data_IF_833302047921
#
_entry.id   IF_833302047921
#
_cell.length_a   1.000
_cell.length_b   1.000
_cell.length_c   1.000
_cell.angle_alpha   90.00
_cell.angle_beta   90.00
_cell.angle_gamma   90.00
#
_symmetry.space_group_name_H-M   'P 1'
#
loop_
_entity.id
_entity.type
_entity.pdbx_description
1 polymer ?
#
# COMPACT_ATOMS: atom_id res chain seq x y z
N UNK A 1 -11.63 -12.13 -103.48
CA UNK A 1 -10.99 -13.63 -102.83
C UNK A 1 -11.16 -13.81 -100.70
N UNK A 2 -11.40 -14.40 -100.07
CA UNK A 2 -11.81 -14.72 -98.73
C UNK A 2 -10.94 -13.94 -98.05
N UNK A 3 -9.28 -13.44 -98.28
CA UNK A 3 -8.39 -12.62 -97.82
C UNK A 3 -9.54 -10.94 -97.99
N UNK A 4 -10.00 -10.78 -99.11
CA UNK A 4 -10.65 -9.36 -98.51
C UNK A 4 -12.01 -9.28 -97.83
N UNK A 5 -12.18 -10.28 -97.62
CA UNK A 5 -13.84 -10.38 -97.04
C UNK A 5 -13.23 -10.21 -95.31
N UNK A 6 -12.32 -11.01 -94.59
CA UNK A 6 -11.88 -11.19 -93.43
C UNK A 6 -10.87 -9.47 -93.56
N UNK A 7 -10.41 -8.86 -94.00
CA UNK A 7 -9.66 -7.98 -94.65
C UNK A 7 -10.64 -6.55 -93.84
N UNK A 8 -11.86 -6.59 -94.83
CA UNK A 8 -13.39 -5.57 -94.49
C UNK A 8 -14.09 -6.03 -92.97
N UNK A 9 -14.08 -7.42 -92.87
CA UNK A 9 -14.85 -7.92 -91.83
C UNK A 9 -14.06 -7.56 -90.13
N UNK A 10 -12.43 -7.59 -90.06
CA UNK A 10 -11.74 -7.25 -89.11
C UNK A 10 -10.97 -6.33 -88.83
N UNK A 11 -10.67 -5.06 -90.06
CA UNK A 11 -10.74 -4.09 -89.82
C UNK A 11 -11.80 -2.89 -89.31
N UNK A 12 -12.88 -3.27 -89.26
CA UNK A 12 -13.64 -2.74 -88.46
C UNK A 12 -14.09 -3.26 -86.40
N UNK A 13 -13.46 -4.04 -86.51
CA UNK A 13 -13.19 -4.47 -85.19
C UNK A 13 -12.16 -3.66 -84.66
N UNK A 14 -11.95 -3.61 -83.29
CA UNK A 14 -10.96 -3.07 -82.65
C UNK A 14 -9.77 -4.16 -82.68
N UNK A 15 -8.60 -3.24 -82.90
CA UNK A 15 -7.29 -4.19 -82.70
C UNK A 15 -7.40 -5.01 -81.20
N UNK A 16 -7.71 -6.20 -81.24
CA UNK A 16 -7.78 -7.35 -80.24
C UNK A 16 -6.38 -7.55 -79.86
N UNK A 17 -5.42 -7.61 -78.88
CA UNK A 17 -3.95 -7.72 -79.08
C UNK A 17 -3.57 -9.63 -79.17
N UNK A 18 -4.33 -10.26 -80.23
CA UNK A 18 -4.38 -11.72 -80.38
C UNK A 18 -4.08 -11.20 -81.90
N UNK A 19 -3.29 -12.36 -82.44
CA UNK A 19 -2.67 -13.26 -83.39
C UNK A 19 -3.97 -13.58 -84.10
N UNK A 20 -4.80 -13.81 -85.24
CA UNK A 20 -5.67 -14.47 -85.69
C UNK A 20 -5.21 -15.06 -86.96
N UNK A 21 -4.70 -16.58 -86.69
CA UNK A 21 -4.88 -16.92 -88.06
C UNK A 21 -5.78 -18.37 -88.51
N UNK A 22 -6.53 -18.03 -89.82
CA UNK A 22 -7.64 -18.77 -90.34
C UNK A 22 -7.37 -19.48 -91.25
N UNK A 23 -8.13 -20.90 -91.55
CA UNK A 23 -7.69 -21.83 -91.95
C UNK A 23 -9.06 -22.47 -92.95
N UNK A 24 -8.90 -22.85 -93.99
CA UNK A 24 -10.06 -24.05 -94.96
C UNK A 24 -9.59 -25.59 -94.16
N UNK A 25 -10.69 -25.83 -93.01
CA UNK A 25 -9.90 -27.42 -92.68
C UNK A 25 -8.94 -26.92 -91.93
N UNK A 26 -7.54 -28.32 -91.84
CA UNK A 26 -6.84 -28.35 -91.21
C UNK A 26 -6.07 -27.17 -91.00
N UNK A 27 -5.12 -26.91 -89.50
CA UNK A 27 -4.11 -25.75 -89.50
C UNK A 27 -3.00 -25.82 -90.19
N UNK A 28 -2.69 -26.50 -91.85
CA UNK A 28 -1.62 -26.65 -92.10
C UNK A 28 -1.26 -25.35 -93.62
N UNK A 29 -0.16 -25.38 -93.31
CA UNK A 29 0.57 -24.11 -94.45
C UNK A 29 -0.07 -23.51 -95.77
N UNK A 30 -0.98 -24.89 -96.11
CA UNK A 30 -1.76 -24.72 -97.88
C UNK A 30 -2.97 -24.65 -97.52
N UNK A 31 -3.57 -24.55 -96.62
CA UNK A 31 -4.68 -23.83 -96.16
C UNK A 31 -5.35 -22.58 -95.52
N UNK A 32 -4.31 -21.90 -95.37
CA UNK A 32 -4.23 -20.39 -94.48
C UNK A 32 -5.12 -19.44 -95.42
N UNK A 33 -6.11 -19.17 -94.70
CA UNK A 33 -7.04 -18.19 -95.70
C UNK A 33 -6.92 -16.95 -95.32
N UNK A 34 -6.02 -16.30 -94.14
CA UNK A 34 -6.19 -15.33 -93.10
C UNK A 34 -5.36 -15.18 -92.20
N UNK A 35 -3.94 -14.36 -92.22
CA UNK A 35 -3.76 -14.39 -90.79
C UNK A 35 -3.46 -12.61 -90.77
N UNK A 36 -3.52 -12.13 -89.24
CA UNK A 36 -3.35 -10.79 -88.35
C UNK A 36 -2.13 -10.28 -88.58
N UNK A 37 -1.60 -8.91 -89.22
CA UNK A 37 -0.72 -8.56 -89.12
C UNK A 37 0.47 -8.24 -87.34
N UNK A 38 -0.08 -8.02 -86.48
CA UNK A 38 0.67 -8.19 -85.08
C UNK A 38 1.18 -10.24 -85.11
N UNK A 39 2.16 -10.38 -85.09
CA UNK A 39 2.94 -11.64 -84.59
C UNK A 39 2.27 -11.96 -83.25
N UNK A 40 2.77 -13.37 -82.83
CA UNK A 40 2.24 -14.13 -81.55
C UNK A 40 3.37 -13.56 -80.69
N UNK A 41 3.36 -12.89 -79.77
CA UNK A 41 4.78 -12.79 -78.82
C UNK A 41 4.92 -14.48 -78.53
N UNK A 42 6.95 -14.66 -78.83
CA UNK A 42 7.61 -15.71 -78.78
C UNK A 42 7.03 -16.31 -77.04
N UNK A 43 6.99 -15.92 -76.07
CA UNK A 43 7.09 -16.69 -74.50
C UNK A 43 5.98 -17.03 -74.09
N UNK A 44 4.53 -16.39 -74.73
CA UNK A 44 3.46 -16.67 -74.55
C UNK A 44 2.59 -16.99 -75.41
N UNK A 45 2.45 -16.81 -76.91
CA UNK A 45 1.86 -16.92 -78.14
C UNK A 45 1.65 -18.65 -78.08
N UNK A 46 2.97 -19.52 -77.59
CA UNK A 46 2.40 -20.85 -78.26
C UNK A 46 2.03 -21.59 -76.99
N UNK A 47 2.07 -21.21 -75.30
CA UNK A 47 1.23 -21.52 -74.72
C UNK A 47 -0.22 -21.11 -74.55
N UNK A 48 -0.53 -20.37 -74.84
CA UNK A 48 -2.21 -19.73 -74.99
C UNK A 48 -2.83 -20.09 -76.44
N UNK A 49 -2.85 -21.14 -76.73
CA UNK A 49 -3.38 -21.31 -78.19
C UNK A 49 -5.10 -21.39 -77.84
N UNK A 50 -6.22 -20.77 -78.49
CA UNK A 50 -7.26 -21.32 -78.80
C UNK A 50 -7.92 -21.47 -80.01
N UNK A 51 -8.52 -22.13 -80.06
CA UNK A 51 -8.81 -22.77 -81.31
C UNK A 51 -10.12 -23.10 -81.48
N UNK A 52 -10.67 -22.19 -82.51
CA UNK A 52 -12.33 -22.26 -82.31
C UNK A 52 -12.41 -22.65 -84.13
N UNK A 53 -13.30 -23.91 -84.20
CA UNK A 53 -13.85 -24.60 -85.64
C UNK A 53 -15.02 -24.02 -86.01
N UNK A 54 -15.82 -23.56 -87.11
CA UNK A 54 -16.85 -22.51 -87.21
C UNK A 54 -17.48 -22.91 -88.96
N UNK A 55 -18.73 -22.92 -89.20
CA UNK A 55 -18.81 -23.64 -89.91
C UNK A 55 -19.37 -22.31 -91.43
N UNK A 56 -18.52 -21.87 -92.51
CA UNK A 56 -18.80 -20.44 -93.27
C UNK A 56 -19.00 -21.46 -94.25
N UNK A 57 -20.35 -21.10 -95.08
CA UNK A 57 -21.25 -21.10 -96.30
C UNK A 57 -21.13 -22.32 -96.43
N UNK A 58 -21.08 -23.84 -95.43
CA UNK A 58 -21.23 -25.51 -95.75
C UNK A 58 -19.86 -25.73 -95.57
N UNK A 59 -18.63 -24.75 -95.21
CA UNK A 59 -17.47 -25.29 -95.12
C UNK A 59 -16.87 -25.02 -93.76
N UNK A 60 -16.32 -26.16 -93.07
CA UNK A 60 -15.41 -25.83 -91.74
C UNK A 60 -13.86 -24.80 -92.44
N UNK A 61 -14.16 -24.24 -91.31
CA UNK A 61 -13.12 -22.97 -91.16
C UNK A 61 -12.48 -23.67 -89.70
N UNK A 62 -11.10 -23.73 -89.34
CA UNK A 62 -10.35 -23.16 -88.20
C UNK A 62 -9.66 -21.71 -88.16
N UNK A 63 -9.94 -21.43 -87.08
CA UNK A 63 -9.38 -20.03 -86.08
C UNK A 63 -8.53 -20.05 -85.12
N UNK A 64 -7.69 -19.94 -85.63
CA UNK A 64 -6.16 -19.84 -84.33
C UNK A 64 -6.37 -18.48 -83.94
N UNK A 65 -6.44 -18.47 -82.34
CA UNK A 65 -5.77 -17.08 -81.59
C UNK A 65 -4.43 -17.14 -80.69
N UNK A 66 -3.86 -16.52 -80.84
CA UNK A 66 -2.56 -16.80 -80.54
C UNK A 66 -2.25 -14.83 -79.85
N UNK A 67 -1.60 -14.61 -77.96
CA UNK A 67 -1.70 -13.63 -77.81
C UNK A 67 -0.49 -12.67 -78.89
N UNK A 68 -0.93 -11.33 -78.69
CA UNK A 68 0.38 -10.65 -79.28
C UNK A 68 1.31 -10.01 -78.21
N UNK A 69 2.54 -9.60 -78.27
CA UNK A 69 3.10 -8.47 -77.02
C UNK A 69 2.09 -7.54 -76.40
N UNK A 70 1.32 -6.93 -77.53
CA UNK A 70 -0.07 -5.95 -76.10
C UNK A 70 -0.79 -7.00 -75.98
N UNK A 71 -0.57 -7.98 -75.39
CA UNK A 71 -1.77 -8.84 -74.78
C UNK A 71 -1.63 -8.99 -72.89
N UNK A 72 -2.38 -8.10 -72.36
CA UNK A 72 -1.86 -8.23 -70.88
C UNK A 72 -2.67 -9.78 -70.10
N UNK A 73 -2.03 -10.39 -69.89
CA UNK A 73 -2.33 -11.48 -69.01
C UNK A 73 -3.72 -10.99 -67.56
N UNK A 74 -4.77 -11.68 -67.17
CA UNK A 74 -5.31 -11.49 -66.30
C UNK A 74 -4.70 -11.42 -65.05
N UNK A 75 -4.70 -10.26 -64.73
CA UNK A 75 -3.82 -9.84 -62.95
C UNK A 75 -4.37 -11.45 -61.89
N UNK A 76 -3.66 -11.77 -61.86
CA UNK A 76 -3.95 -13.28 -60.41
C UNK A 76 -4.32 -12.39 -59.66
N UNK A 77 -5.68 -13.14 -58.80
CA UNK A 77 -6.33 -12.88 -57.50
C UNK A 77 -5.26 -13.16 -56.65
N UNK A 78 -4.74 -13.64 -56.65
CA UNK A 78 -3.44 -13.84 -55.64
C UNK A 78 -3.08 -12.68 -54.95
N UNK A 79 -3.08 -11.40 -55.53
CA UNK A 79 -1.92 -10.47 -55.53
C UNK A 79 -2.80 -9.31 -54.65
N UNK A 80 -4.09 -9.27 -54.50
CA UNK A 80 -5.05 -8.52 -54.03
C UNK A 80 -5.18 -9.35 -52.50
N UNK A 81 -5.58 -10.69 -52.15
CA UNK A 81 -5.44 -11.62 -51.49
C UNK A 81 -4.45 -11.47 -50.33
N UNK A 82 -3.20 -11.48 -50.92
CA UNK A 82 -1.69 -11.69 -50.50
C UNK A 82 -1.99 -10.18 -49.30
N UNK A 83 -2.10 -8.82 -49.92
CA UNK A 83 -2.40 -7.96 -49.62
C UNK A 83 -3.22 -7.42 -48.78
N UNK A 84 -4.67 -8.17 -49.00
CA UNK A 84 -5.59 -8.28 -47.87
C UNK A 84 -5.35 -9.37 -46.39
N UNK A 85 -4.65 -10.04 -46.88
CA UNK A 85 -4.15 -11.23 -45.50
C UNK A 85 -2.79 -10.05 -44.90
N UNK A 86 -1.80 -9.67 -45.16
CA UNK A 86 -0.74 -8.56 -44.57
C UNK A 86 -1.67 -7.55 -44.12
N UNK A 87 -2.13 -7.05 -44.74
CA UNK A 87 -3.45 -5.71 -43.69
C UNK A 87 -3.64 -6.42 -42.46
N UNK A 88 -4.20 -7.26 -42.71
CA UNK A 88 -5.04 -8.32 -41.25
C UNK A 88 -4.20 -8.30 -40.05
N UNK A 89 -2.55 -9.03 -40.81
CA UNK A 89 -1.28 -8.93 -39.82
C UNK A 89 -0.87 -7.67 -39.38
N UNK A 90 -1.13 -7.07 -40.22
CA UNK A 90 -0.41 -5.37 -39.34
C UNK A 90 -1.17 -4.92 -38.52
N UNK A 91 -2.97 -4.83 -38.88
CA UNK A 91 -4.02 -4.55 -38.20
C UNK A 91 -3.54 -5.27 -36.58
N UNK A 92 -3.54 -6.68 -36.40
CA UNK A 92 -3.32 -7.49 -35.40
C UNK A 92 -2.34 -7.28 -34.85
N UNK A 93 -0.72 -7.48 -35.84
CA UNK A 93 -0.24 -6.72 -34.73
C UNK A 93 0.12 -5.42 -33.86
N UNK A 94 -0.56 -3.93 -34.89
CA UNK A 94 -1.01 -2.74 -33.95
C UNK A 94 -1.55 -3.18 -32.79
N UNK A 95 -2.86 -3.36 -33.03
CA UNK A 95 -4.17 -3.96 -31.97
C UNK A 95 -3.30 -4.29 -30.99
N UNK A 96 -2.06 -5.42 -31.01
CA UNK A 96 -1.75 -6.46 -30.27
C UNK A 96 -0.39 -5.62 -28.90
N UNK A 97 0.47 -4.71 -29.84
CA UNK A 97 1.34 -3.55 -29.45
C UNK A 97 0.36 -2.36 -28.31
N UNK A 98 -0.66 -1.94 -28.90
CA UNK A 98 -1.38 -0.65 -28.11
C UNK A 98 -2.13 -1.56 -26.53
N UNK A 99 -2.72 -2.80 -26.97
CA UNK A 99 -3.10 -3.19 -25.82
C UNK A 99 -2.30 -3.54 -24.68
N UNK A 100 -0.90 -4.07 -24.56
CA UNK A 100 0.26 -3.74 -24.46
C UNK A 100 0.51 -2.43 -23.23
N UNK A 101 0.90 -1.52 -24.53
CA UNK A 101 0.83 -0.48 -24.04
C UNK A 101 0.08 -0.17 -23.18
N UNK A 102 -1.53 -0.60 -22.97
CA UNK A 102 -2.47 0.20 -22.22
C UNK A 102 -2.27 -0.65 -21.11
N UNK A 103 -2.16 -1.48 -21.08
CA UNK A 103 -1.32 -2.32 -19.69
C UNK A 103 -0.27 -1.87 -19.25
N UNK A 104 0.88 -1.42 -19.79
CA UNK A 104 2.06 -1.16 -19.45
C UNK A 104 1.60 0.45 -18.30
N UNK A 105 1.04 1.20 -18.79
CA UNK A 105 0.44 2.24 -18.74
C UNK A 105 -0.17 1.92 -17.22
N UNK A 106 -1.34 1.26 -17.70
CA UNK A 106 -1.81 1.35 -16.04
C UNK A 106 -1.25 0.66 -14.52
N UNK A 107 -0.25 -0.39 -15.08
CA UNK A 107 0.62 -0.95 -13.93
C UNK A 107 1.55 -0.04 -13.84
N UNK A 108 1.94 1.11 -14.66
CA UNK A 108 2.65 2.27 -14.00
C UNK A 108 2.21 3.40 -13.41
N UNK A 109 0.79 3.38 -13.40
CA UNK A 109 -0.43 4.24 -12.98
C UNK A 109 -0.12 3.92 -11.03
N UNK A 110 -0.78 2.36 -11.06
CA UNK A 110 -1.06 1.68 -10.00
C UNK A 110 -0.16 1.68 -8.97
N UNK A 111 1.06 1.40 -9.63
CA UNK A 111 2.50 1.43 -8.85
C UNK A 111 3.00 2.63 -8.25
N UNK A 112 2.58 3.81 -9.47
CA UNK A 112 2.83 5.33 -8.89
C UNK A 112 2.13 5.92 -7.62
N UNK A 113 0.79 5.36 -7.70
CA UNK A 113 -0.22 5.35 -6.53
C UNK A 113 -0.44 4.80 -5.34
N UNK A 114 0.39 2.98 -5.69
CA UNK A 114 0.49 2.23 -4.40
C UNK A 114 2.12 2.94 -3.65
N UNK A 115 3.15 3.35 -4.66
CA UNK A 115 4.38 4.09 -3.86
C UNK A 115 3.97 5.55 -3.01
N UNK A 116 2.88 6.44 -3.58
CA UNK A 116 2.66 7.40 -3.11
C UNK A 116 1.58 7.26 -1.78
N UNK A 117 0.76 6.14 -1.78
CA UNK A 117 0.41 5.75 -0.83
C UNK A 117 1.66 5.40 0.16
N UNK A 118 2.10 4.28 0.59
CA UNK A 118 2.85 4.33 1.24
C UNK A 118 4.36 5.03 1.48
N UNK A 119 4.11 6.06 0.88
CA UNK A 119 5.09 7.32 1.07
C UNK A 119 4.42 7.80 2.57
N UNK A 120 3.53 8.20 2.21
CA UNK A 120 2.63 8.86 3.19
C UNK A 120 2.53 8.46 4.12
N UNK A 121 2.30 7.17 4.18
CA UNK A 121 1.63 6.02 5.32
C UNK A 121 2.98 6.31 6.20
N UNK A 122 4.44 6.07 5.62
CA UNK A 122 5.84 5.98 6.15
C UNK A 122 5.73 7.56 6.49
N UNK A 123 6.01 8.60 6.17
CA UNK A 123 6.04 10.03 6.78
C UNK A 123 5.30 10.10 7.71
N UNK A 124 3.73 9.24 7.75
CA UNK A 124 2.83 10.03 9.39
C UNK A 124 3.58 9.02 10.22
N UNK A 125 3.95 7.76 9.91
CA UNK A 125 4.48 6.92 11.08
C UNK A 125 6.11 7.82 11.59
N UNK A 126 6.85 8.31 10.38
CA UNK A 126 7.51 8.78 11.01
C UNK A 126 7.99 9.74 11.81
N UNK A 127 6.81 10.81 11.92
CA UNK A 127 6.38 12.19 12.00
C UNK A 127 5.67 11.57 13.58
N UNK A 128 5.16 10.92 13.59
CA UNK A 128 4.52 10.35 14.43
C UNK A 128 5.42 9.89 15.61
N UNK A 129 6.24 8.64 14.82
CA UNK A 129 8.00 8.26 15.92
C UNK A 129 8.61 9.81 16.25
N UNK A 130 8.95 10.93 15.56
CA UNK A 130 9.55 11.81 15.85
C UNK A 130 8.78 12.84 17.17
N UNK A 131 7.38 12.89 17.17
CA UNK A 131 6.71 13.13 18.06
C UNK A 131 6.79 12.47 19.40
N UNK A 132 7.28 11.15 19.68
CA UNK A 132 7.25 10.29 20.55
C UNK A 132 8.76 9.91 21.29
N UNK A 133 9.79 10.46 20.38
CA UNK A 133 10.81 10.37 20.58
C UNK A 133 11.57 11.74 21.01
N UNK A 134 10.54 12.71 20.86
CA UNK A 134 10.99 13.95 21.11
C UNK A 134 10.28 13.97 22.59
N UNK A 135 9.08 13.28 22.73
CA UNK A 135 8.18 13.60 24.07
C UNK A 135 9.48 12.54 25.27
N UNK A 136 10.04 11.80 24.42
CA UNK A 136 10.58 10.67 25.65
C UNK A 136 11.75 11.63 25.72
N UNK A 137 12.70 11.93 25.06
CA UNK A 137 13.85 12.95 25.36
C UNK A 137 13.65 14.03 26.18
N UNK A 138 12.31 14.64 26.12
CA UNK A 138 12.03 15.97 27.11
C UNK A 138 11.66 15.59 28.59
N UNK A 139 11.06 14.03 28.78
CA UNK A 139 11.00 13.64 29.94
C UNK A 139 12.01 13.30 30.82
N UNK A 140 12.78 12.54 29.87
CA UNK A 140 14.43 11.80 30.51
C UNK A 140 15.12 13.28 31.06
N UNK A 141 14.75 14.60 30.10
CA UNK A 141 15.54 15.50 30.63
C UNK A 141 14.95 16.15 31.81
N UNK A 142 13.75 16.07 32.08
CA UNK A 142 13.12 16.50 32.92
C UNK A 142 13.56 15.74 34.31
N UNK A 143 13.30 14.28 34.56
CA UNK A 143 14.10 13.21 34.68
C UNK A 143 15.70 13.61 35.51
N UNK A 144 16.10 13.67 35.04
CA UNK A 144 17.40 14.08 35.35
C UNK A 144 17.47 15.60 35.81
N UNK A 145 17.37 16.78 35.35
CA UNK A 145 17.34 18.14 35.98
C UNK A 145 16.47 17.95 37.49
N UNK A 146 15.70 17.46 37.33
CA UNK A 146 15.13 17.31 38.84
C UNK A 146 16.02 16.44 39.53
N UNK A 147 16.52 14.89 39.67
CA UNK A 147 16.94 14.57 40.35
C UNK A 147 18.53 14.97 40.83
N UNK A 148 19.35 15.78 39.89
CA UNK A 148 20.68 16.67 39.96
C UNK A 148 20.27 17.61 41.15
N UNK A 149 18.73 18.44 41.19
CA UNK A 149 18.42 19.33 42.04
C UNK A 149 18.97 19.26 43.61
N UNK A 150 18.24 17.96 44.17
CA UNK A 150 17.89 17.32 45.05
C UNK A 150 19.13 15.99 45.57
N UNK A 151 19.74 15.78 44.54
CA UNK A 151 21.10 14.75 45.23
C UNK A 151 21.94 15.49 45.67
N UNK A 152 22.52 14.80 47.75
CA UNK A 152 23.51 15.60 48.01
C UNK A 152 24.77 15.04 47.63
N UNK A 153 24.86 13.80 46.22
CA UNK A 153 26.29 13.34 45.61
C UNK A 153 25.50 12.78 44.66
N UNK A 154 26.72 12.27 43.81
CA UNK A 154 26.69 11.84 42.90
C UNK A 154 26.55 10.73 42.79
N UNK A 155 26.52 9.88 43.85
CA UNK A 155 26.31 8.48 44.18
C UNK A 155 24.58 8.15 44.04
N UNK A 156 23.93 8.91 44.93
CA UNK A 156 22.20 9.17 45.55
C UNK A 156 22.00 9.73 43.74
N UNK A 157 22.05 10.58 43.20
CA UNK A 157 21.82 10.86 41.76
C UNK A 157 21.75 9.74 40.99
N UNK A 158 22.94 9.02 40.65
CA UNK A 158 23.30 7.72 39.76
C UNK A 158 21.65 6.73 40.33
N UNK A 159 21.95 6.44 41.77
CA UNK A 159 20.85 5.61 41.76
C UNK A 159 19.51 5.68 41.81
N UNK A 160 18.88 7.04 42.31
CA UNK A 160 17.42 8.03 41.91
C UNK A 160 17.11 8.22 40.42
N UNK A 161 18.29 8.37 40.19
CA UNK A 161 18.57 8.67 38.05
C UNK A 161 17.82 7.21 37.40
N UNK A 162 18.71 6.29 37.94
CA UNK A 162 18.51 5.20 37.08
C UNK A 162 17.30 3.97 37.39
N UNK A 163 16.79 4.26 38.77
CA UNK A 163 15.42 3.87 39.14
C UNK A 163 14.46 4.53 38.81
N UNK A 164 14.23 5.90 38.56
CA UNK A 164 13.50 6.52 37.95
C UNK A 164 13.57 6.10 36.33
N UNK A 165 14.63 5.82 35.67
CA UNK A 165 14.65 5.56 34.43
C UNK A 165 14.10 4.00 33.88
N UNK A 166 14.47 3.17 35.28
CA UNK A 166 13.41 1.62 34.84
C UNK A 166 12.12 1.62 35.01
N UNK A 167 11.56 2.67 35.83
CA UNK A 167 9.98 2.70 36.12
C UNK A 167 9.70 2.94 34.35
N UNK A 168 10.85 4.05 34.06
CA UNK A 168 9.27 4.41 32.91
C UNK A 168 10.07 3.76 31.58
N UNK A 169 10.97 2.85 31.53
CA UNK A 169 11.48 2.08 30.93
C UNK A 169 10.40 0.32 30.72
N UNK A 170 9.87 -0.14 32.21
CA UNK A 170 8.84 -0.62 32.09
C UNK A 170 7.52 0.02 32.26
N UNK A 171 6.81 1.05 31.93
CA UNK A 171 5.71 1.45 31.52
C UNK A 171 5.76 1.66 30.30
N UNK A 172 6.80 1.70 29.20
CA UNK A 172 6.96 1.47 28.39
C UNK A 172 6.96 0.40 27.32
N UNK A 173 7.69 -0.74 28.17
CA UNK A 173 7.63 -1.77 27.73
C UNK A 173 5.93 -2.44 27.67
N UNK A 174 5.29 -1.93 28.86
CA UNK A 174 3.93 -2.50 28.72
C UNK A 174 2.73 -2.07 27.83
N UNK A 175 3.00 -0.85 27.20
CA UNK A 175 2.49 0.20 26.06
C UNK A 175 2.75 -0.92 24.97
N UNK A 176 4.09 -1.19 24.34
CA UNK A 176 4.75 -2.13 23.21
C UNK A 176 4.38 -3.45 23.05
N UNK A 177 4.06 -3.72 24.27
CA UNK A 177 3.51 -5.25 24.33
C UNK A 177 1.72 -5.18 23.89
N UNK A 178 1.12 -4.50 24.23
CA UNK A 178 0.08 -4.26 23.58
C UNK A 178 -0.59 -3.95 22.48
N UNK A 179 -1.18 -4.75 21.91
CA UNK A 179 -1.64 -4.90 20.50
C UNK A 179 -2.31 -3.33 20.31
N UNK A 180 -3.45 -2.89 21.31
CA UNK A 180 -4.08 -1.39 20.79
C UNK A 180 -3.31 -0.54 21.89
N UNK A 181 -1.91 -0.42 22.10
CA UNK A 181 -1.41 0.52 22.96
C UNK A 181 -1.82 1.08 24.08
N UNK A 182 -2.79 0.26 24.84
CA UNK A 182 -3.34 0.24 25.84
C UNK A 182 -2.95 -0.78 27.18
N UNK A 183 -2.70 0.23 28.10
CA UNK A 183 -2.21 -0.52 29.46
C UNK A 183 -3.36 -0.32 30.03
N UNK A 184 -3.72 -2.07 31.28
CA UNK A 184 -4.26 -2.20 32.17
C UNK A 184 -4.11 -1.10 33.52
N UNK A 185 -4.54 -0.64 34.14
CA UNK A 185 -4.29 0.30 35.48
C UNK A 185 -3.71 -0.94 36.38
N UNK A 186 -4.55 -1.83 36.90
CA UNK A 186 -3.95 -2.63 37.75
C UNK A 186 -3.29 -3.41 37.31
N UNK A 187 -2.57 -3.61 35.93
CA UNK A 187 -1.47 -4.63 35.88
C UNK A 187 0.08 -3.56 36.34
N UNK A 188 -0.32 -2.21 35.81
CA UNK A 188 0.67 -1.26 36.19
C UNK A 188 1.13 -0.64 37.40
N UNK A 189 0.10 -1.02 38.63
CA UNK A 189 0.30 -0.43 39.64
C UNK A 189 0.61 -1.50 40.08
N UNK A 190 0.42 -2.93 39.55
CA UNK A 190 1.44 -4.55 40.29
C UNK A 190 2.56 -4.35 39.76
N UNK A 191 3.12 -3.91 38.32
CA UNK A 191 4.40 -3.87 37.79
C UNK A 191 5.41 -2.99 38.74
N UNK A 192 4.96 -1.40 39.18
CA UNK A 192 5.31 -0.20 39.63
C UNK A 192 5.76 -0.97 41.55
N UNK A 193 4.67 -0.95 42.01
CA UNK A 193 4.68 -1.76 43.54
C UNK A 193 5.43 -2.64 43.41
N UNK A 194 5.42 -3.68 42.73
CA UNK A 194 6.87 -5.02 42.67
C UNK A 194 8.03 -4.60 42.64
N UNK A 195 8.73 -3.69 41.63
CA UNK A 195 9.81 -2.80 41.70
C UNK A 195 10.25 -2.73 43.08
N UNK A 196 9.41 -2.20 44.00
CA UNK A 196 9.54 -1.17 45.39
C UNK A 196 9.68 -2.20 46.19
N UNK A 197 8.47 -2.76 46.16
CA UNK A 197 8.27 -3.85 47.88
C UNK A 197 8.51 -5.57 47.36
N UNK A 198 9.15 -5.83 45.98
CA UNK A 198 8.83 -7.25 45.20
C UNK A 198 7.69 -7.77 44.44
N UNK A 199 8.09 -8.87 43.96
CA UNK A 199 6.96 -9.19 43.27
C UNK A 199 5.67 -9.78 43.63
N UNK A 200 5.52 -10.03 45.10
CA UNK A 200 4.60 -10.91 45.59
C UNK A 200 3.77 -9.79 46.59
N UNK A 201 3.04 -9.13 45.58
CA UNK A 201 1.98 -8.57 46.25
C UNK A 201 0.34 -9.17 47.56
N UNK A 202 0.84 -8.68 48.63
CA UNK A 202 -0.25 -9.37 49.39
C UNK A 202 -1.62 -9.24 48.49
N UNK A 203 -2.73 -10.22 48.62
CA UNK A 203 -4.22 -10.45 48.45
C UNK A 203 -4.93 -9.46 49.15
N UNK A 204 -5.49 -8.58 48.36
CA UNK A 204 -6.63 -7.65 48.69
C UNK A 204 -5.73 -5.88 48.76
N UNK A 205 -4.75 -5.97 48.56
CA UNK A 205 -3.68 -4.71 48.35
C UNK A 205 -4.48 -3.68 47.08
N UNK A 206 -4.48 -4.31 46.22
CA UNK A 206 -5.02 -3.64 45.13
C UNK A 206 -6.50 -4.07 44.60
N UNK A 207 -7.42 -3.38 44.49
CA UNK A 207 -8.65 -3.63 44.10
C UNK A 207 -9.38 -2.21 43.15
N UNK A 208 -9.85 -2.76 42.18
CA UNK A 208 -10.59 -1.83 41.48
C UNK A 208 -11.90 -2.48 39.85
N UNK A 209 -12.04 -1.92 39.17
CA UNK A 209 -12.45 -3.10 37.75
C UNK A 209 -11.13 -2.77 36.83
N UNK A 210 -11.62 -3.30 36.05
CA UNK A 210 -10.58 -3.06 34.60
C UNK A 210 -10.71 -2.17 33.85
N UNK A 211 -9.37 -1.11 34.13
CA UNK A 211 -9.27 -0.03 33.01
C UNK A 211 -8.38 0.15 32.55
N UNK A 212 -8.63 0.34 31.22
CA UNK A 212 -7.67 0.48 30.07
C UNK A 212 -6.75 1.93 29.91
N UNK A 213 -5.51 2.36 30.10
CA UNK A 213 -5.22 3.40 30.20
C UNK A 213 -4.51 4.04 28.95
N UNK A 214 -4.56 5.15 28.13
CA UNK A 214 -3.81 5.05 27.20
C UNK A 214 -2.11 5.65 27.49
N UNK A 215 -1.76 6.03 26.45
CA UNK A 215 -0.12 6.32 26.55
C UNK A 215 0.56 6.79 27.67
N UNK A 216 0.32 8.22 27.59
CA UNK A 216 0.38 9.19 28.08
C UNK A 216 0.11 8.82 29.60
N UNK A 217 -1.38 8.58 30.00
CA UNK A 217 -1.48 8.02 31.03
C UNK A 217 -0.98 7.19 31.54
N UNK A 218 -0.82 5.81 30.91
CA UNK A 218 0.33 5.23 31.77
C UNK A 218 1.39 5.67 32.17
N UNK A 219 1.71 6.33 31.44
CA UNK A 219 3.56 6.62 31.55
C UNK A 219 3.01 7.64 32.84
N UNK A 220 2.52 8.73 33.01
CA UNK A 220 1.90 9.46 33.91
C UNK A 220 1.83 8.71 35.76
N UNK A 221 0.72 8.18 35.29
CA UNK A 221 0.48 7.15 36.26
C UNK A 221 1.71 6.29 36.87
N UNK A 222 2.18 5.77 35.96
CA UNK A 222 3.54 4.80 36.11
C UNK A 222 4.70 5.36 37.33
N UNK A 223 4.99 6.22 36.62
CA UNK A 223 6.04 7.22 37.45
C UNK A 223 5.50 7.51 38.75
N UNK A 224 4.33 8.14 38.88
CA UNK A 224 3.50 8.79 40.30
C UNK A 224 2.90 7.30 41.01
N UNK A 225 3.14 6.11 40.34
CA UNK A 225 3.02 4.99 41.75
C UNK A 225 4.70 4.65 41.97
N UNK A 226 5.40 5.04 41.73
CA UNK A 226 6.42 4.51 41.72
C UNK A 226 7.40 5.35 42.86
N UNK A 227 6.95 6.40 42.62
CA UNK A 227 7.07 7.49 43.64
C UNK A 227 6.46 7.51 44.71
N UNK A 228 4.77 7.40 44.84
CA UNK A 228 3.79 6.99 45.46
C UNK A 228 4.60 5.61 46.75
N UNK A 229 5.56 4.22 46.07
CA UNK A 229 5.62 3.08 46.51
C UNK A 229 7.20 3.52 47.01
N UNK A 230 7.94 4.67 46.56
CA UNK A 230 9.23 4.72 47.07
C UNK A 230 8.85 5.72 48.06
N UNK A 231 7.92 6.28 48.39
CA UNK A 231 7.87 7.44 49.62
C UNK A 231 6.92 6.41 50.76
N UNK A 232 5.99 5.51 50.23
CA UNK A 232 5.62 4.73 51.20
C UNK A 232 6.76 3.94 51.80
N UNK A 233 7.67 3.00 51.04
CA UNK A 233 9.02 2.59 51.89
C UNK A 233 9.55 2.77 52.81
N UNK A 234 9.84 4.46 52.23
CA UNK A 234 11.00 5.59 52.83
C UNK A 234 10.40 5.90 54.18
N UNK A 235 9.32 6.57 54.36
CA UNK A 235 8.42 6.77 55.14
C UNK A 235 7.21 6.67 55.72
N UNK A 236 7.06 5.66 55.34
CA UNK A 236 5.01 4.97 55.63
C UNK A 236 5.64 4.08 56.67
N UNK A 237 4.65 3.19 57.08
CA UNK A 237 4.98 2.04 58.02
C UNK A 237 5.00 0.60 57.02
N UNK A 238 4.44 0.98 55.26
CA UNK A 238 4.74 -0.03 54.25
C UNK A 238 5.74 -0.33 53.82
N UNK A 239 6.86 0.21 54.43
CA UNK A 239 8.38 -0.41 54.61
C UNK A 239 8.49 -1.35 55.77
N UNK A 240 7.79 -1.53 56.84
CA UNK A 240 7.65 -2.35 57.86
C UNK A 240 6.83 -3.89 57.29
N UNK A 241 5.81 -3.34 56.55
CA UNK A 241 4.49 -4.22 56.29
C UNK A 241 4.11 -3.99 54.81
N UNK A 242 4.05 -4.56 53.78
CA UNK A 242 3.26 -4.02 52.37
C UNK A 242 1.89 -4.41 52.76
N UNK A 243 1.13 -4.99 53.83
CA UNK A 243 -0.28 -5.01 54.13
C UNK A 243 -0.69 -3.77 54.96
N UNK A 244 -0.05 -3.10 54.90
CA UNK A 244 -0.51 -2.04 55.81
C UNK A 244 -0.61 -0.78 54.22
N UNK A 245 -1.01 -1.06 53.21
CA UNK A 245 -0.75 -0.09 51.94
C UNK A 245 -2.00 -1.11 51.16
N UNK A 246 -3.59 -0.08 50.87
CA UNK A 246 -4.44 -0.63 50.39
C UNK A 246 -4.46 0.86 48.79
N UNK A 247 -4.58 0.16 47.83
CA UNK A 247 -4.57 1.00 46.86
C UNK A 247 -6.35 0.42 46.02
N UNK A 248 -7.03 0.88 46.19
CA UNK A 248 -8.47 1.48 45.27
C UNK A 248 -8.75 2.41 44.57
N UNK A 249 -9.77 1.68 43.54
CA UNK A 249 -10.12 2.63 41.93
C UNK A 249 -11.22 2.49 41.97
N UNK A 250 -12.05 3.37 41.25
CA UNK A 250 -13.12 3.59 40.33
C UNK A 250 -13.18 4.26 39.21
N UNK A 251 -13.88 3.82 38.33
CA UNK A 251 -14.57 4.59 37.19
C UNK A 251 -16.26 5.29 37.36
N UNK A 252 -16.51 6.75 37.22
CA UNK A 252 -17.71 7.30 37.23
C UNK A 252 -17.70 7.59 36.06
N UNK A 253 -18.97 8.11 35.31
CA UNK A 253 -19.87 8.96 34.04
C UNK A 253 -19.61 7.89 33.15
N UNK A 254 -20.13 8.48 32.05
CA UNK A 254 -20.03 7.70 30.75
C UNK A 254 -19.30 8.76 29.56
N UNK A 255 -19.12 8.24 28.54
CA UNK A 255 -18.46 8.75 27.81
C UNK A 255 -17.21 9.25 28.02
N UNK A 256 -17.12 10.48 27.79
CA UNK A 256 -16.11 11.85 27.72
C UNK A 256 -16.04 12.05 28.83
N UNK A 257 -17.42 12.09 29.72
CA UNK A 257 -17.27 12.36 31.06
C UNK A 257 -16.83 11.25 32.04
N UNK A 258 -16.02 10.48 31.69
CA UNK A 258 -15.45 9.01 32.48
C UNK A 258 -14.17 9.61 33.21
N UNK A 259 -14.55 9.61 34.81
CA UNK A 259 -13.42 9.95 35.14
C UNK A 259 -13.17 9.12 36.16
N UNK A 260 -11.35 8.30 36.76
CA UNK A 260 -11.19 7.58 37.29
C UNK A 260 -10.53 8.61 38.71
N UNK A 261 -11.13 7.53 39.87
CA UNK A 261 -10.71 8.18 40.76
C UNK A 261 -9.92 6.92 41.54
N UNK A 262 -9.06 7.61 42.36
CA UNK A 262 -7.63 6.21 42.93
C UNK A 262 -7.76 6.86 43.87
N UNK A 263 -7.55 6.07 44.96
CA UNK A 263 -7.58 6.39 46.52
C UNK A 263 -6.41 5.10 46.90
N UNK A 264 -5.35 6.04 47.26
CA UNK A 264 -3.93 5.05 48.08
C UNK A 264 -4.14 5.48 49.19
N UNK A 265 -3.66 4.48 50.27
CA UNK A 265 -4.27 4.25 52.05
C UNK A 265 -3.08 3.66 52.25
N UNK A 266 -2.39 4.69 53.57
CA UNK A 266 -1.77 3.90 53.87
C UNK A 266 -1.97 3.87 55.55
N UNK A 267 -1.64 2.37 56.04
CA UNK A 267 -1.88 2.60 57.27
C UNK A 267 -0.85 2.99 57.89
N UNK A 268 -0.73 3.66 59.71
CA UNK A 268 0.30 4.36 60.05
C UNK A 268 0.31 4.29 61.31
N UNK A 269 1.11 3.74 62.63
CA UNK A 269 1.06 3.90 63.98
C UNK A 269 1.35 4.89 64.67
N UNK A 270 2.29 6.21 63.75
CA UNK A 270 2.28 7.30 64.32
C UNK A 270 1.36 8.56 63.53
N UNK A 271 1.52 9.51 64.47
CA UNK A 271 0.95 10.64 63.53
C UNK A 271 1.53 11.16 62.85
N UNK A 272 1.07 11.36 61.48
CA UNK A 272 1.84 11.54 60.25
C UNK A 272 1.50 13.44 59.82
N UNK A 273 2.42 13.86 60.93
CA UNK A 273 2.32 15.87 60.04
C UNK A 273 2.30 15.82 58.81
N UNK A 274 2.05 16.76 58.43
CA UNK A 274 2.39 17.51 57.07
C UNK A 274 3.29 17.80 57.10
N UNK A 275 4.56 17.49 55.62
CA UNK A 275 5.80 17.72 55.95
C UNK A 275 6.20 19.49 55.24
N UNK A 276 7.31 19.59 56.39
CA UNK A 276 7.26 21.32 56.67
C UNK A 276 7.66 21.91 55.17
N UNK A 277 8.43 21.15 53.90
CA UNK A 277 8.78 21.07 52.35
C UNK A 277 8.26 19.94 52.35
N UNK A 278 7.41 20.19 51.22
CA UNK A 278 7.03 19.25 49.67
C UNK A 278 8.62 18.39 49.25
N UNK A 279 8.54 17.42 49.94
CA UNK A 279 9.62 16.20 48.82
C UNK A 279 9.59 16.72 47.11
N UNK A 280 10.70 16.16 46.65
CA UNK A 280 10.14 15.95 45.08
C UNK A 280 9.63 14.99 44.19
N UNK A 281 9.28 14.05 45.21
CA UNK A 281 8.39 12.58 44.69
C UNK A 281 7.23 13.52 44.79
N UNK A 282 6.39 13.90 46.00
CA UNK A 282 5.20 14.73 45.75
C UNK A 282 4.56 15.86 45.12
N UNK A 283 6.23 16.89 44.43
CA UNK A 283 6.08 17.74 43.40
C UNK A 283 5.96 17.07 42.11
N UNK A 284 6.75 16.15 41.68
CA UNK A 284 6.82 15.73 40.49
C UNK A 284 5.30 14.41 40.37
N UNK A 285 4.64 13.82 41.28
CA UNK A 285 3.39 13.70 41.29
C UNK A 285 2.01 14.76 41.31
N UNK A 286 2.46 15.96 41.29
CA UNK A 286 1.76 16.95 41.51
C UNK A 286 1.42 17.40 40.05
N UNK A 287 2.63 17.75 39.43
CA UNK A 287 3.06 17.97 38.16
C UNK A 287 2.30 17.44 37.06
N UNK A 288 2.83 15.77 37.09
CA UNK A 288 2.21 14.86 36.45
C UNK A 288 0.66 14.45 36.46
N UNK A 289 0.03 14.84 37.48
CA UNK A 289 -1.67 14.64 37.61
C UNK A 289 -2.19 16.31 37.50
N UNK A 290 -1.63 17.23 37.63
CA UNK A 290 -2.59 18.18 37.18
C UNK A 290 -1.82 18.91 36.05
N UNK A 291 -0.86 18.39 35.47
CA UNK A 291 -0.43 19.24 34.25
C UNK A 291 -0.57 18.22 33.17
N UNK A 292 0.01 17.31 33.09
CA UNK A 292 -0.41 15.98 31.94
C UNK A 292 -1.51 15.24 32.25
N UNK A 293 -2.14 14.95 32.90
CA UNK A 293 -3.58 14.34 33.32
C UNK A 293 -4.73 15.28 33.73
N UNK A 294 -4.85 16.87 33.18
CA UNK A 294 -5.72 17.40 34.29
C UNK A 294 -6.35 17.42 34.84
N UNK A 295 -5.65 16.69 36.02
CA UNK A 295 -6.16 15.74 37.16
C UNK A 295 -6.75 16.42 38.53
N UNK A 296 -6.45 16.41 39.70
CA UNK A 296 -6.69 16.72 40.90
C UNK A 296 -6.02 15.67 41.61
N UNK A 297 -5.40 15.59 42.56
CA UNK A 297 -4.74 15.05 43.69
C UNK A 297 -5.03 15.72 44.97
N UNK A 298 -5.32 15.28 45.79
CA UNK A 298 -5.55 15.93 47.27
C UNK A 298 -5.08 14.74 48.19
N UNK A 299 -4.15 15.40 48.92
CA UNK A 299 -3.25 14.50 50.23
C UNK A 299 -4.01 14.87 51.66
N UNK A 300 -4.42 13.83 52.53
CA UNK A 300 -4.87 13.99 53.78
C UNK A 300 -4.04 13.16 54.70
N UNK A 301 -3.44 14.06 55.49
CA UNK A 301 -2.36 13.58 56.68
C UNK A 301 -2.68 13.39 57.85
N UNK A 302 -3.47 12.22 58.48
CA UNK A 302 -4.22 11.71 59.65
C UNK A 302 -3.47 10.98 60.23
N UNK A 303 -3.90 10.90 61.79
CA UNK A 303 -3.41 10.51 63.16
C UNK A 303 -2.99 8.77 62.85
N UNK A 304 -4.00 8.53 61.79
CA UNK A 304 -3.89 7.02 61.50
C UNK A 304 -3.28 6.33 59.75
N UNK A 305 -2.63 7.66 59.68
CA UNK A 305 -2.02 7.39 58.49
C UNK A 305 -2.02 8.28 57.08
N UNK A 306 -1.93 8.06 55.90
CA UNK A 306 -1.66 8.70 54.64
C UNK A 306 -2.83 8.24 53.52
N UNK A 307 -3.91 9.13 53.26
CA UNK A 307 -4.61 9.33 52.12
C UNK A 307 -4.19 9.96 51.13
N UNK A 308 -4.02 9.53 49.76
CA UNK A 308 -3.95 10.13 48.67
C UNK A 308 -5.25 10.06 47.62
N UNK A 309 -5.67 10.65 47.45
CA UNK A 309 -6.95 10.27 46.74
C UNK A 309 -6.66 11.09 44.85
N UNK A 310 -6.53 10.61 43.88
CA UNK A 310 -6.34 11.17 42.56
C UNK A 310 -7.32 10.99 41.74
N UNK A 311 -7.91 12.23 41.34
CA UNK A 311 -8.95 12.16 39.85
C UNK A 311 -8.16 12.26 38.99
N UNK A 312 -8.55 11.59 37.58
CA UNK A 312 -8.21 11.97 36.57
C UNK A 312 -9.60 11.86 35.25
N UNK A 313 -9.68 12.17 34.19
CA UNK A 313 -10.11 12.58 33.00
C UNK A 313 -9.81 10.92 32.44
N UNK A 314 -10.71 10.15 32.32
CA UNK A 314 -10.12 9.17 31.02
C UNK A 314 -10.75 9.83 29.44
N UNK A 315 -9.57 9.86 28.44
CA UNK A 315 -9.96 9.76 27.44
C UNK A 315 -10.34 8.50 26.78
N UNK A 316 -11.29 8.65 25.59
CA UNK A 316 -11.84 7.10 25.17
C UNK A 316 -10.85 6.39 24.60
#
# INVERSE_FOLDING_TARGET
RAQDLFQVALSRAPLLPVNVEVYDGKPEAGNLLFRSEAPPAERIGAKLLARRDIVVAGRPWTLLFRPTSAFELPSSRAIPVMLGLFGLLLAGAIALVARYQERAYDAKSALHEATEKSLLEKDLILQEMKHRIKNSITRVLAIARQTASQATDVKEFSASFSARLQAMAASQDMLTRSRWQKADLGDLLRIELGQVFGKDLPEGVLSGPQVLLDETTTQALGLTFHELATNALKYGEAGNSVGALKVDWNVKGRGRERTLTLNWREAGQKKLEAPAKTGFGTKLIDLNVTRELRGTIARDYRDDGLKVEIRIPLAE
#
